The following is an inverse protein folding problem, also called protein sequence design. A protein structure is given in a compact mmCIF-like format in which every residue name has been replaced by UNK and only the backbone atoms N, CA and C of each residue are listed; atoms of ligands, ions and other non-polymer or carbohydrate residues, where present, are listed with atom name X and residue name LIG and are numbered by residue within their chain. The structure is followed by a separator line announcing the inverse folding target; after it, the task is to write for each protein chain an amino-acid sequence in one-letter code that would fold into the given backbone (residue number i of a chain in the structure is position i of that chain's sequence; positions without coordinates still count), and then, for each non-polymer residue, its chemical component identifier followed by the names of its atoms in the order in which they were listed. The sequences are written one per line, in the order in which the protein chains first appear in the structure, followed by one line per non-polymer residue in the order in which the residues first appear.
data_IF_082912156330
#
_entry.id   IF_082912156330
#
_cell.length_a   1.000
_cell.length_b   1.000
_cell.length_c   1.000
_cell.angle_alpha   90.00
_cell.angle_beta   90.00
_cell.angle_gamma   90.00
#
_symmetry.space_group_name_H-M   'P 1'
#
loop_
_entity.id
_entity.type
_entity.pdbx_description
1 polymer ?
#
# COMPACT_ATOMS: atom_id res chain seq x y z
N UNK A 1 14.96 5.08 27.45
CA UNK A 1 13.68 4.90 26.81
C UNK A 1 12.74 3.70 26.05
N UNK A 2 11.09 3.65 26.86
CA UNK A 2 10.61 2.64 26.35
C UNK A 2 10.54 2.65 24.94
N UNK A 3 10.79 1.38 24.43
CA UNK A 3 10.86 1.66 22.89
C UNK A 3 9.83 1.21 22.62
N UNK A 4 8.69 1.81 22.10
CA UNK A 4 7.14 1.90 21.63
C UNK A 4 6.95 1.10 20.29
N UNK A 5 6.59 0.08 19.88
CA UNK A 5 6.25 -0.68 18.68
C UNK A 5 4.46 -0.94 18.47
N UNK A 6 4.36 0.01 17.07
CA UNK A 6 2.90 -0.33 16.51
C UNK A 6 2.63 -0.68 15.65
N UNK A 7 1.28 -1.33 15.54
CA UNK A 7 0.97 -2.09 14.03
C UNK A 7 -0.65 -1.84 13.80
N UNK A 8 0.05 -1.93 11.88
CA UNK A 8 -1.28 -1.02 11.45
C UNK A 8 -2.13 -2.31 11.08
N UNK A 9 -3.32 -2.06 11.55
CA UNK A 9 -4.83 -2.85 11.18
C UNK A 9 -4.75 -3.21 10.05
N UNK A 10 -4.62 -2.39 9.26
CA UNK A 10 -4.38 -2.39 6.99
C UNK A 10 -3.84 -3.67 6.94
N UNK A 11 -2.36 -4.12 7.78
CA UNK A 11 -2.08 -5.35 7.98
C UNK A 11 -2.37 -6.50 9.06
N UNK A 12 -2.39 -6.37 9.64
CA UNK A 12 -3.05 -7.35 11.01
C UNK A 12 -4.36 -7.71 10.57
N UNK A 13 -5.30 -7.36 10.39
CA UNK A 13 -6.82 -7.51 10.53
C UNK A 13 -7.34 -7.89 8.91
N UNK A 14 -5.95 -7.54 7.56
CA UNK A 14 -6.34 -8.53 6.88
C UNK A 14 -6.95 -10.35 6.63
N UNK A 15 -7.45 -10.46 5.40
CA UNK A 15 -7.98 -11.50 5.92
C UNK A 15 -6.92 -12.72 5.66
N UNK A 16 -5.78 -12.68 4.93
CA UNK A 16 -4.74 -12.63 4.43
C UNK A 16 -3.74 -13.61 5.92
N UNK A 17 -3.92 -12.53 6.72
CA UNK A 17 -3.32 -12.37 8.24
C UNK A 17 -3.75 -13.39 9.18
N UNK A 18 -5.71 -13.10 8.89
CA UNK A 18 -6.26 -13.95 10.40
C UNK A 18 -6.57 -15.10 9.65
N UNK A 19 -6.39 -15.07 8.39
CA UNK A 19 -6.53 -17.06 8.33
C UNK A 19 -5.04 -17.87 8.68
N UNK A 20 -3.98 -17.05 8.78
CA UNK A 20 -2.96 -18.29 9.77
C UNK A 20 -3.29 -18.38 11.21
N UNK A 21 -2.48 -19.56 11.25
CA UNK A 21 -2.70 -20.41 12.37
C UNK A 21 -1.85 -19.22 13.72
N UNK A 22 -2.92 -19.26 14.84
CA UNK A 22 -2.65 -17.93 15.75
C UNK A 22 -1.28 -17.97 16.09
N UNK A 23 -0.29 -19.50 16.51
CA UNK A 23 1.03 -19.54 16.10
C UNK A 23 1.94 -18.70 15.51
N UNK A 24 1.39 -19.04 14.24
CA UNK A 24 2.02 -17.91 13.20
C UNK A 24 1.76 -16.26 13.55
N UNK A 25 0.82 -16.19 13.63
CA UNK A 25 0.21 -14.99 13.92
C UNK A 25 1.15 -14.38 15.66
N UNK A 26 1.29 -15.39 16.51
CA UNK A 26 1.87 -14.49 17.64
C UNK A 26 4.02 -14.45 17.50
N UNK A 27 3.91 -15.17 16.74
CA UNK A 27 5.33 -15.38 16.16
C UNK A 27 5.19 -13.94 15.59
N UNK A 28 4.50 -13.66 14.63
CA UNK A 28 4.65 -12.13 13.66
C UNK A 28 4.82 -11.36 14.55
N UNK A 29 4.51 -11.11 15.52
CA UNK A 29 4.13 -10.22 16.74
C UNK A 29 4.88 -10.38 17.68
N UNK A 30 5.50 -11.34 17.83
CA UNK A 30 6.89 -11.21 18.91
C UNK A 30 8.39 -11.23 18.37
N UNK A 31 8.36 -11.72 16.99
CA UNK A 31 9.28 -10.79 15.99
C UNK A 31 9.34 -9.53 15.96
N UNK A 32 8.31 -8.55 14.99
CA UNK A 32 8.20 -7.26 15.44
C UNK A 32 8.28 -6.30 16.84
N UNK A 33 7.60 -7.13 17.76
CA UNK A 33 8.86 -6.98 19.03
C UNK A 33 9.97 -6.46 19.38
N UNK A 34 11.00 -7.64 18.41
CA UNK A 34 12.17 -7.46 18.80
C UNK A 34 13.15 -7.20 17.86
N UNK A 35 12.58 -6.59 17.23
CA UNK A 35 13.23 -6.09 15.51
C UNK A 35 13.52 -4.64 16.18
N UNK A 36 14.89 -3.98 15.71
CA UNK A 36 15.49 -2.87 15.48
C UNK A 36 14.65 -1.90 14.95
N UNK A 37 14.76 -0.53 14.65
CA UNK A 37 14.72 0.42 14.10
C UNK A 37 14.56 0.19 12.94
N UNK A 38 15.49 -0.67 11.78
CA UNK A 38 14.62 -0.86 10.49
C UNK A 38 13.96 -1.88 10.38
N UNK A 39 13.51 -2.76 11.02
CA UNK A 39 12.84 -3.91 10.94
C UNK A 39 13.81 -5.05 10.65
N UNK A 40 14.78 -4.99 11.41
CA UNK A 40 15.42 -6.62 11.50
C UNK A 40 15.90 -7.21 12.67
N UNK A 41 15.69 -8.48 12.60
CA UNK A 41 15.95 -9.44 13.69
C UNK A 41 16.83 -10.31 13.21
N UNK A 42 17.80 -10.28 14.28
CA UNK A 42 19.32 -11.52 14.08
C UNK A 42 18.96 -12.85 14.60
N UNK A 43 17.90 -12.93 15.38
CA UNK A 43 17.95 -14.13 15.69
C UNK A 43 16.60 -14.69 15.97
N UNK A 44 15.76 -15.15 14.69
CA UNK A 44 14.41 -15.49 14.44
C UNK A 44 13.99 -16.71 15.01
N UNK A 45 15.33 -17.75 15.14
CA UNK A 45 14.80 -19.08 15.46
C UNK A 45 15.29 -18.89 16.78
N UNK A 46 15.69 -18.40 17.35
CA UNK A 46 15.70 -18.14 19.28
C UNK A 46 14.36 -17.37 19.65
N UNK A 47 13.67 -16.64 18.84
CA UNK A 47 12.54 -15.70 19.56
C UNK A 47 11.58 -17.19 19.04
N UNK A 48 11.82 -17.69 18.17
CA UNK A 48 10.37 -19.08 17.74
C UNK A 48 10.34 -19.79 18.61
N UNK A 49 11.61 -20.32 19.48
CA UNK A 49 12.01 -21.20 20.50
C UNK A 49 11.74 -20.65 21.40
N UNK A 50 11.56 -19.68 21.94
CA UNK A 50 11.53 -18.57 22.82
C UNK A 50 9.71 -18.80 23.45
N UNK A 51 8.95 -18.88 22.33
CA UNK A 51 7.32 -18.51 22.58
C UNK A 51 6.78 -20.60 21.71
N UNK A 52 7.59 -21.15 21.54
CA UNK A 52 7.10 -22.50 21.36
C UNK A 52 6.46 -22.49 19.85
N UNK A 53 6.91 -21.98 19.60
CA UNK A 53 6.66 -21.84 18.01
C UNK A 53 6.90 -23.02 17.19
N UNK A 54 6.09 -23.67 16.24
CA UNK A 54 7.05 -24.76 15.01
C UNK A 54 7.31 -24.01 14.12
N UNK A 55 8.25 -24.62 13.83
CA UNK A 55 8.83 -24.29 12.25
C UNK A 55 8.07 -24.40 11.13
N UNK A 56 7.14 -24.52 11.12
CA UNK A 56 6.35 -24.07 10.05
C UNK A 56 5.73 -23.36 9.99
N UNK A 57 5.40 -22.19 11.29
CA UNK A 57 5.01 -21.17 11.76
C UNK A 57 6.01 -20.17 10.95
N UNK A 58 7.19 -20.46 11.05
CA UNK A 58 8.34 -19.69 10.53
C UNK A 58 8.23 -19.59 8.90
N UNK A 59 8.16 -20.80 8.34
CA UNK A 59 8.22 -21.30 7.18
C UNK A 59 6.83 -20.48 6.26
N UNK A 60 5.74 -20.71 7.06
CA UNK A 60 4.62 -20.06 6.50
C UNK A 60 4.77 -18.54 6.54
N UNK A 61 5.61 -17.77 7.39
CA UNK A 61 5.29 -16.09 7.36
C UNK A 61 6.57 -15.76 6.23
N UNK A 62 7.35 -16.82 5.98
CA UNK A 62 8.32 -16.75 4.82
C UNK A 62 7.62 -16.49 3.61
N UNK A 63 6.50 -17.91 3.28
CA UNK A 63 6.32 -18.17 2.40
C UNK A 63 4.66 -17.53 1.80
N UNK A 64 4.51 -17.10 2.80
CA UNK A 64 2.93 -15.67 2.59
C UNK A 64 4.12 -14.24 2.29
N UNK A 65 5.27 -14.40 2.45
CA UNK A 65 6.35 -12.99 2.82
C UNK A 65 5.87 -11.72 3.60
N UNK A 66 5.40 -12.35 5.22
CA UNK A 66 5.29 -10.92 5.75
C UNK A 66 6.49 -10.59 6.37
N UNK A 67 7.93 -11.43 6.28
CA UNK A 67 8.98 -11.48 6.73
C UNK A 67 10.28 -11.95 5.25
N UNK A 68 11.12 -11.18 5.17
CA UNK A 68 12.38 -11.78 4.35
C UNK A 68 13.49 -12.00 4.99
N UNK A 69 13.66 -13.38 4.37
CA UNK A 69 15.35 -13.99 5.10
C UNK A 69 16.26 -13.53 3.80
N UNK A 70 17.46 -13.20 4.52
CA UNK A 70 18.91 -13.46 3.70
C UNK A 70 19.40 -14.78 4.25
N UNK A 71 20.53 -14.93 3.60
CA UNK A 71 21.42 -16.14 3.45
C UNK A 71 22.32 -15.82 5.19
N UNK A 72 22.86 -14.70 5.34
CA UNK A 72 23.05 -14.69 6.67
C UNK A 72 22.32 -14.91 8.30
N UNK A 73 21.22 -15.65 7.92
CA UNK A 73 19.90 -15.21 8.57
C UNK A 73 19.16 -15.19 9.62
N UNK A 74 19.55 -13.60 9.16
CA UNK A 74 19.10 -12.72 9.51
C UNK A 74 17.58 -12.34 8.82
N UNK A 75 17.02 -11.46 9.39
CA UNK A 75 15.63 -11.53 8.68
C UNK A 75 14.94 -10.01 9.07
N UNK A 76 14.26 -9.34 7.66
CA UNK A 76 13.43 -8.50 8.04
C UNK A 76 12.06 -8.16 8.05
N UNK A 77 11.40 -7.80 8.66
CA UNK A 77 9.67 -7.55 8.67
C UNK A 77 9.01 -6.75 7.58
N UNK A 78 8.83 -7.39 6.68
CA UNK A 78 8.31 -6.70 5.20
C UNK A 78 7.53 -5.41 5.36
N UNK A 79 6.60 -5.39 6.12
CA UNK A 79 5.73 -4.00 6.89
C UNK A 79 5.99 -3.44 7.80
N UNK A 80 7.59 -3.27 8.18
CA UNK A 80 7.54 -2.46 8.85
C UNK A 80 7.73 -1.07 8.78
N UNK A 81 7.87 -0.08 8.06
CA UNK A 81 7.78 0.86 8.16
C UNK A 81 6.30 1.37 7.98
N UNK A 82 5.42 0.63 7.10
CA UNK A 82 4.28 0.48 7.54
C UNK A 82 3.27 0.48 9.04
N UNK A 83 3.87 -0.31 9.73
CA UNK A 83 3.40 -0.62 11.17
C UNK A 83 4.27 0.56 12.09
N UNK A 84 6.08 1.04 12.02
CA UNK A 84 6.15 2.08 12.92
C UNK A 84 6.85 3.54 11.99
N UNK A 85 6.52 3.95 12.70
CA UNK A 85 6.60 5.71 12.08
C UNK A 85 7.65 6.34 13.44
N UNK A 86 9.45 5.68 13.17
CA UNK A 86 10.53 5.77 14.06
C UNK A 86 10.75 7.89 13.78
N UNK A 87 10.86 8.79 14.67
CA UNK A 87 11.06 9.92 14.34
C UNK A 87 12.97 10.20 14.27
N UNK A 88 13.32 10.77 13.32
CA UNK A 88 14.91 10.95 13.03
C UNK A 88 15.59 11.24 14.26
N UNK A 89 15.52 11.74 15.53
CA UNK A 89 16.46 11.90 16.40
C UNK A 89 16.29 10.70 17.23
N UNK A 90 15.23 9.58 17.32
CA UNK A 90 15.31 8.82 18.01
C UNK A 90 15.78 7.09 17.35
N UNK A 91 15.71 7.20 15.86
CA UNK A 91 15.90 6.67 14.88
C UNK A 91 17.78 6.36 15.58
N UNK A 92 17.82 4.97 15.24
CA UNK A 92 19.47 3.58 15.04
C UNK A 92 19.35 2.95 13.83
N UNK A 93 20.08 3.12 13.09
CA UNK A 93 20.21 2.70 11.77
C UNK A 93 20.61 1.10 12.94
N UNK A 94 20.27 0.12 11.51
CA UNK A 94 20.62 -1.54 12.10
C UNK A 94 22.35 -1.84 11.52
N UNK A 95 22.66 -2.87 12.01
CA UNK A 95 23.71 -3.12 11.96
C UNK A 95 23.96 -4.25 11.01
N UNK A 96 23.11 -4.44 10.01
CA UNK A 96 22.91 -5.51 8.51
C UNK A 96 22.76 -4.31 7.67
N UNK A 97 23.88 -3.48 7.27
CA UNK A 97 24.14 -2.54 6.49
C UNK A 97 23.70 -3.19 4.83
N UNK A 98 24.12 -4.12 4.64
CA UNK A 98 24.49 -4.68 3.47
C UNK A 98 23.22 -5.76 3.03
N UNK A 99 22.38 -6.00 3.87
CA UNK A 99 21.09 -6.71 3.42
C UNK A 99 19.87 -5.69 3.77
N UNK A 100 20.62 -4.73 4.18
CA UNK A 100 19.36 -3.19 3.95
C UNK A 100 19.86 -2.80 2.82
N UNK A 101 20.98 -2.94 1.77
CA UNK A 101 20.86 -1.98 1.23
C UNK A 101 20.98 -2.83 -0.40
N UNK A 102 20.54 -4.34 -0.19
CA UNK A 102 20.19 -5.17 -0.90
C UNK A 102 18.36 -4.98 -1.25
N UNK A 103 17.64 -4.33 0.13
CA UNK A 103 16.56 -4.07 -0.32
C UNK A 103 15.74 -2.89 -0.92
N UNK A 104 14.87 -3.15 -1.39
CA UNK A 104 13.94 -2.10 -2.42
C UNK A 104 12.75 -1.80 -1.56
N UNK A 105 12.23 -0.01 -1.53
CA UNK A 105 11.12 -0.08 -0.56
C UNK A 105 9.81 0.37 -2.19
N UNK A 106 9.03 -0.76 -1.70
CA UNK A 106 7.69 -0.01 -2.27
C UNK A 106 7.27 1.35 -2.00
N UNK A 107 6.54 1.72 -2.77
CA UNK A 107 5.68 3.16 -3.05
C UNK A 107 4.93 3.17 -1.54
N UNK A 108 4.13 1.81 -1.25
CA UNK A 108 3.35 2.01 0.23
C UNK A 108 4.09 1.79 1.57
N UNK A 109 5.84 1.74 1.37
CA UNK A 109 6.61 1.70 2.25
C UNK A 109 7.06 0.04 2.63
N UNK A 110 6.44 -0.99 2.18
CA UNK A 110 6.84 -2.46 2.24
C UNK A 110 8.31 -2.73 1.94
N UNK A 111 8.69 -3.36 2.68
CA UNK A 111 10.45 -3.91 1.77
C UNK A 111 10.31 -4.68 0.72
N UNK A 112 10.94 -4.98 -0.42
CA UNK A 112 10.93 -6.28 -1.04
C UNK A 112 12.24 -6.35 -1.74
N UNK A 113 12.57 -7.53 -2.10
CA UNK A 113 13.71 -8.14 -2.59
C UNK A 113 13.81 -8.06 -4.38
N UNK A 114 12.67 -7.21 -4.55
CA UNK A 114 12.74 -7.57 -6.27
C UNK A 114 12.56 -6.08 -6.35
N UNK A 115 13.30 -5.45 -7.35
CA UNK A 115 13.19 -4.29 -8.22
C UNK A 115 11.94 -3.80 -8.35
N UNK A 116 11.28 -2.39 -8.46
CA UNK A 116 9.65 -1.88 -8.55
C UNK A 116 9.49 -2.09 -10.32
N UNK A 117 10.41 -1.87 -11.05
CA UNK A 117 10.54 -2.62 -12.51
C UNK A 117 11.17 -3.63 -13.05
N UNK A 118 9.93 -4.47 -12.82
CA UNK A 118 11.08 -5.07 -14.26
C UNK A 118 10.21 -4.78 -15.69
N UNK A 119 11.57 -4.23 -16.43
CA UNK A 119 11.07 -3.65 -17.60
C UNK A 119 9.87 -5.30 -17.79
N UNK A 120 9.17 -5.19 -18.88
CA UNK A 120 7.97 -5.90 -19.17
C UNK A 120 8.51 -7.33 -20.00
N UNK A 121 8.76 -8.08 -19.02
CA UNK A 121 8.83 -9.35 -20.16
C UNK A 121 8.02 -9.78 -20.57
N UNK A 122 7.76 -9.06 -22.16
CA UNK A 122 6.98 -9.80 -23.33
C UNK A 122 6.60 -11.19 -23.02
N UNK A 123 5.25 -11.79 -22.26
CA UNK A 123 5.11 -13.08 -22.58
C UNK A 123 5.50 -13.63 -23.83
N UNK A 124 6.37 -14.20 -24.45
CA UNK A 124 6.85 -14.60 -25.66
C UNK A 124 5.19 -15.81 -25.46
N UNK A 125 3.81 -16.00 -25.46
CA UNK A 125 3.07 -16.64 -25.81
C UNK A 125 2.44 -16.85 -27.05
N UNK A 126 3.20 -17.34 -27.76
CA UNK A 126 3.13 -17.82 -29.03
C UNK A 126 1.62 -18.37 -29.56
N UNK A 127 0.60 -17.76 -29.00
CA UNK A 127 -0.79 -18.44 -29.28
C UNK A 127 -1.13 -18.33 -30.80
N UNK A 128 -0.54 -18.74 -31.48
CA UNK A 128 -1.75 -19.72 -32.68
C UNK A 128 -2.57 -20.21 -33.08
N UNK A 129 -3.98 -20.17 -32.91
CA UNK A 129 -4.64 -19.54 -32.67
C UNK A 129 -5.67 -18.84 -33.56
N UNK A 130 -6.19 -18.99 -34.60
CA UNK A 130 -7.44 -17.91 -35.62
C UNK A 130 -9.05 -18.48 -35.13
N UNK A 131 -9.91 -17.75 -34.66
CA UNK A 131 -11.18 -17.70 -33.98
C UNK A 131 -11.45 -16.02 -34.68
N UNK A 132 -11.51 -15.97 -36.04
CA UNK A 132 -13.16 -15.25 -36.70
C UNK A 132 -14.32 -15.80 -35.60
N UNK A 133 -14.98 -14.42 -35.49
CA UNK A 133 -15.61 -13.34 -35.99
C UNK A 133 -16.35 -12.19 -35.45
N UNK A 134 -17.12 -11.04 -35.26
CA UNK A 134 -17.38 -10.55 -36.21
C UNK A 134 -18.03 -8.74 -36.27
N UNK A 135 -17.33 -8.01 -37.05
CA UNK A 135 -18.16 -6.93 -37.18
C UNK A 135 -18.90 -5.96 -36.49
N UNK A 136 -18.78 -4.48 -36.21
CA UNK A 136 -18.93 -3.65 -36.69
C UNK A 136 -18.66 -2.44 -36.83
N UNK A 137 -17.54 -1.83 -38.06
CA UNK A 137 -18.10 -1.10 -39.07
C UNK A 137 -18.59 -0.13 -38.66
N UNK A 138 -18.35 1.15 -38.90
CA UNK A 138 -17.86 1.81 -40.07
C UNK A 138 -18.05 3.13 -39.54
N UNK A 139 -17.06 3.74 -40.39
CA UNK A 139 -16.69 5.48 -41.28
C UNK A 139 -16.34 6.69 -40.27
N UNK A 140 -15.88 7.56 -40.31
CA UNK A 140 -15.22 7.87 -41.97
C UNK A 140 -14.56 9.52 -41.26
N UNK A 141 -13.35 9.77 -41.56
CA UNK A 141 -12.46 10.47 -43.11
C UNK A 141 -11.00 10.79 -42.58
N UNK A 142 -10.34 10.28 -43.60
CA UNK A 142 -9.05 10.80 -43.29
C UNK A 142 -8.91 12.83 -43.98
N UNK A 143 -8.14 13.05 -43.54
CA UNK A 143 -6.95 14.12 -44.10
C UNK A 143 -5.46 14.26 -44.16
N UNK A 144 -4.75 13.79 -44.94
CA UNK A 144 -3.94 14.34 -45.82
C UNK A 144 -2.45 14.52 -45.05
N UNK A 145 -1.32 13.86 -44.95
CA UNK A 145 0.08 13.92 -45.17
C UNK A 145 0.47 15.70 -45.51
N UNK A 146 1.37 16.26 -44.52
CA UNK A 146 2.61 16.45 -45.26
C UNK A 146 3.66 16.26 -44.36
N UNK A 147 5.11 15.59 -45.04
CA UNK A 147 5.97 15.38 -44.56
C UNK A 147 7.11 17.01 -44.95
N UNK A 148 7.78 17.14 -44.07
CA UNK A 148 9.03 17.81 -44.28
C UNK A 148 10.21 18.22 -42.90
N UNK A 149 11.24 17.34 -43.22
CA UNK A 149 12.35 18.08 -42.89
C UNK A 149 13.06 19.22 -41.44
N UNK A 150 13.74 18.05 -40.54
CA UNK A 150 14.96 18.60 -40.20
C UNK A 150 15.06 20.54 -39.36
N UNK A 151 15.25 20.31 -38.15
CA UNK A 151 16.22 21.11 -37.68
C UNK A 151 16.29 20.95 -36.21
N UNK A 152 17.43 21.08 -35.19
CA UNK A 152 18.24 21.15 -34.50
C UNK A 152 17.66 21.65 -33.06
N UNK A 153 17.42 21.17 -31.76
CA UNK A 153 17.68 21.65 -30.49
C UNK A 153 16.69 21.48 -29.23
N UNK A 154 16.94 21.53 -27.97
CA UNK A 154 16.37 20.60 -26.97
C UNK A 154 14.69 20.91 -26.80
N UNK A 155 13.82 20.46 -26.34
CA UNK A 155 12.40 20.49 -25.71
C UNK A 155 12.85 21.34 -24.83
N UNK A 156 12.88 22.59 -24.77
CA UNK A 156 12.11 23.24 -22.96
C UNK A 156 10.57 22.60 -22.83
N UNK A 157 10.21 22.00 -21.62
CA UNK A 157 9.36 21.57 -21.36
C UNK A 157 8.94 22.65 -20.77
N UNK A 158 7.68 23.29 -21.23
CA UNK A 158 6.76 24.40 -20.77
C UNK A 158 6.96 24.14 -19.57
N UNK A 159 6.45 25.22 -18.55
CA UNK A 159 6.36 25.32 -17.07
C UNK A 159 5.18 24.93 -16.95
N UNK A 160 4.66 24.37 -16.13
CA UNK A 160 3.46 24.31 -15.88
C UNK A 160 2.78 25.37 -15.18
N UNK A 161 1.99 25.72 -15.97
CA UNK A 161 1.06 27.22 -16.24
C UNK A 161 -0.60 26.61 -15.03
N UNK A 162 -0.51 27.43 -14.02
CA UNK A 162 -1.50 26.65 -13.03
C UNK A 162 -3.08 27.00 -13.92
N UNK A 163 -3.97 26.34 -13.66
CA UNK A 163 -5.26 27.03 -15.07
C UNK A 163 -5.87 27.94 -14.23
N UNK A 164 -7.42 28.40 -14.87
CA UNK A 164 -7.73 29.55 -14.57
C UNK A 164 -8.88 28.72 -13.55
N UNK A 165 -9.84 29.29 -13.05
CA UNK A 165 -11.16 28.65 -12.56
C UNK A 165 -11.97 28.63 -13.97
N UNK A 166 -12.39 29.61 -14.93
CA UNK A 166 -12.77 29.27 -16.01
C UNK A 166 -12.42 28.00 -16.91
N UNK A 167 -11.21 27.94 -17.19
CA UNK A 167 -10.71 26.69 -17.92
C UNK A 167 -10.81 25.39 -16.59
N UNK A 168 -11.00 25.03 -15.35
CA UNK A 168 -11.43 24.12 -14.81
C UNK A 168 -13.10 24.25 -15.01
N UNK A 169 -14.21 25.50 -14.67
CA UNK A 169 -15.21 25.09 -14.93
C UNK A 169 -15.80 24.75 -16.44
N UNK A 170 -14.97 25.26 -17.64
CA UNK A 170 -15.30 24.32 -18.78
C UNK A 170 -15.43 22.98 -19.06
N UNK A 171 -14.05 22.47 -18.27
CA UNK A 171 -13.63 21.07 -18.26
C UNK A 171 -14.84 20.30 -17.54
N UNK A 172 -15.40 20.83 -16.61
CA UNK A 172 -16.09 20.25 -15.41
C UNK A 172 -17.32 19.94 -15.98
N UNK A 173 -18.02 21.10 -16.76
CA UNK A 173 -18.97 21.15 -17.68
C UNK A 173 -19.20 20.42 -19.08
N UNK A 174 -17.79 20.65 -19.67
CA UNK A 174 -17.75 19.35 -21.05
C UNK A 174 -17.91 17.57 -19.88
N UNK A 175 -17.61 17.67 -19.39
CA UNK A 175 -17.99 16.01 -18.50
C UNK A 175 -19.00 15.90 -17.76
N UNK A 176 -19.73 16.75 -17.40
CA UNK A 176 -21.07 16.72 -16.74
C UNK A 176 -20.70 16.37 -15.33
N UNK A 177 -19.71 16.79 -14.66
CA UNK A 177 -19.13 16.43 -13.50
C UNK A 177 -19.92 17.38 -12.37
N UNK A 178 -19.96 16.84 -11.07
CA UNK A 178 -20.23 17.82 -10.09
C UNK A 178 -19.08 18.47 -9.27
N UNK A 179 -17.94 18.53 -9.65
CA UNK A 179 -16.74 19.32 -9.24
C UNK A 179 -16.86 20.57 -8.79
N UNK A 180 -17.25 21.13 -8.01
CA UNK A 180 -16.55 22.67 -7.62
C UNK A 180 -15.77 23.34 -8.10
N UNK A 181 -15.62 24.22 -9.25
CA UNK A 181 -14.55 24.48 -9.97
C UNK A 181 -13.67 25.67 -9.03
N UNK A 182 -14.42 26.19 -8.10
CA UNK A 182 -13.23 27.45 -7.14
C UNK A 182 -12.98 26.85 -5.82
N UNK A 183 -13.88 25.65 -5.47
CA UNK A 183 -12.94 24.47 -4.23
C UNK A 183 -11.58 24.08 -4.82
N UNK A 184 -11.66 23.70 -6.27
CA UNK A 184 -10.41 22.76 -6.76
C UNK A 184 -9.33 23.51 -6.83
N UNK A 185 -9.27 24.81 -7.28
CA UNK A 185 -8.17 25.70 -7.53
C UNK A 185 -8.14 26.27 -6.38
N UNK A 186 -8.70 26.82 -5.57
CA UNK A 186 -8.32 26.85 -3.99
C UNK A 186 -7.42 25.97 -3.26
N UNK A 187 -7.75 24.80 -3.51
CA UNK A 187 -7.35 23.64 -2.66
C UNK A 187 -6.18 23.14 -3.13
N UNK A 188 -5.64 23.34 -4.78
CA UNK A 188 -4.43 23.69 -5.19
C UNK A 188 -3.24 25.01 -5.36
N UNK A 189 -4.21 25.87 -5.30
CA UNK A 189 -3.21 26.99 -5.03
C UNK A 189 -2.88 27.28 -3.74
N UNK A 190 -3.28 26.63 -2.79
CA UNK A 190 -2.66 26.88 -1.53
C UNK A 190 -1.47 25.43 -1.18
N UNK A 191 -1.64 24.45 -2.15
CA UNK A 191 -0.87 23.68 -1.95
C UNK A 191 0.50 24.07 -2.68
N UNK A 192 0.30 25.18 -3.33
CA UNK A 192 1.66 25.06 -4.44
C UNK A 192 1.59 24.31 -5.70
N UNK A 193 0.14 24.28 -6.24
CA UNK A 193 -0.11 22.73 -7.25
C UNK A 193 0.96 21.67 -6.63
N UNK A 194 1.31 21.16 -5.80
CA UNK A 194 1.81 19.86 -5.35
C UNK A 194 0.87 18.69 -4.52
N UNK A 195 1.58 17.55 -5.58
CA UNK A 195 0.54 16.00 -4.98
C UNK A 195 1.82 15.68 -4.34
N UNK A 196 1.60 14.97 -2.73
CA UNK A 196 2.44 15.07 -1.91
C UNK A 196 4.27 15.62 -2.17
N UNK A 197 5.27 15.44 -2.68
CA UNK A 197 6.19 15.36 -2.83
C UNK A 197 6.83 16.26 -4.66
N UNK A 198 5.55 15.43 -5.30
CA UNK A 198 5.49 16.12 -6.80
C UNK A 198 4.74 17.48 -7.35
N UNK A 199 5.05 17.76 -8.28
CA UNK A 199 4.76 18.97 -8.70
C UNK A 199 3.00 18.49 -10.07
N UNK A 200 2.21 19.24 -9.72
CA UNK A 200 0.68 18.69 -10.61
C UNK A 200 1.35 19.19 -12.04
N UNK A 201 1.10 18.18 -13.25
CA UNK A 201 1.86 18.18 -14.16
C UNK A 201 0.63 17.99 -15.50
N UNK A 202 -0.60 17.75 -14.64
CA UNK A 202 -1.94 17.49 -15.94
C UNK A 202 -2.98 17.95 -14.97
N UNK A 203 -3.42 19.37 -14.06
CA UNK A 203 -4.79 19.55 -13.70
C UNK A 203 -5.78 18.60 -13.88
N UNK A 204 -6.28 18.52 -15.41
CA UNK A 204 -7.18 17.77 -15.90
C UNK A 204 -7.28 16.14 -15.16
N UNK A 205 -6.31 15.38 -15.05
CA UNK A 205 -6.17 14.06 -14.46
C UNK A 205 -6.48 14.23 -12.65
N UNK A 206 -6.28 15.69 -12.23
CA UNK A 206 -6.42 15.75 -10.97
C UNK A 206 -8.17 16.33 -10.73
N UNK A 207 -8.62 16.90 -11.48
CA UNK A 207 -10.24 16.96 -11.65
C UNK A 207 -11.11 15.68 -11.99
N UNK A 208 -10.38 14.51 -12.65
CA UNK A 208 -11.02 13.33 -12.82
C UNK A 208 -10.84 12.26 -11.26
N UNK A 209 -9.74 12.80 -10.69
CA UNK A 209 -9.42 11.83 -9.08
C UNK A 209 -10.80 12.86 -7.99
N UNK A 210 -10.59 13.85 -8.23
CA UNK A 210 -12.29 14.60 -7.45
C UNK A 210 -13.32 14.09 -7.82
N UNK A 211 -13.68 13.99 -9.00
CA UNK A 211 -14.64 13.26 -9.52
C UNK A 211 -15.33 12.13 -8.50
N UNK A 212 -14.41 11.04 -9.07
CA UNK A 212 -14.13 9.55 -8.32
C UNK A 212 -14.89 9.73 -6.59
N UNK A 213 -13.68 10.63 -5.83
CA UNK A 213 -14.38 10.74 -4.53
C UNK A 213 -15.94 11.43 -3.96
N UNK A 214 -16.15 12.60 -4.60
CA UNK A 214 -17.14 12.72 -4.43
C UNK A 214 -18.45 11.63 -5.04
N UNK A 215 -18.26 10.79 -5.84
CA UNK A 215 -19.15 9.84 -6.18
C UNK A 215 -19.18 8.75 -4.86
N UNK A 216 -17.84 8.55 -4.18
CA UNK A 216 -17.68 7.83 -3.68
C UNK A 216 -18.32 8.32 -2.13
N UNK A 217 -17.95 9.50 -1.83
CA UNK A 217 -18.64 10.41 -0.23
C UNK A 217 -19.89 10.09 -0.34
N UNK A 218 -20.71 10.59 -1.52
CA UNK A 218 -22.16 10.28 -1.60
C UNK A 218 -22.63 8.86 -1.06
N UNK A 219 -22.20 7.66 -1.38
CA UNK A 219 -22.66 6.76 -1.22
C UNK A 219 -22.20 5.86 0.47
N UNK A 220 -21.00 6.67 0.86
CA UNK A 220 -20.86 6.34 2.48
C UNK A 220 -21.33 7.20 3.36
N UNK A 221 -22.24 8.26 2.93
CA UNK A 221 -23.52 8.73 3.82
C UNK A 221 -24.36 7.74 4.19
N UNK A 222 -24.41 6.87 3.62
CA UNK A 222 -25.84 5.86 3.62
C UNK A 222 -25.51 4.46 4.52
N UNK A 223 -24.16 4.27 4.66
CA UNK A 223 -24.10 3.63 5.41
C UNK A 223 -23.50 3.31 6.90
N UNK A 224 -23.15 4.81 7.15
CA UNK A 224 -23.31 5.33 8.54
C UNK A 224 -24.05 5.48 9.78
N UNK A 225 -25.28 4.71 9.04
CA UNK A 225 -26.28 4.77 10.10
C UNK A 225 -26.78 3.55 11.01
N UNK A 226 -25.58 2.64 11.11
CA UNK A 226 -25.85 1.17 11.89
C UNK A 226 -24.58 1.07 12.97
N UNK A 227 -24.74 1.30 13.83
CA UNK A 227 -23.86 1.13 15.17
C UNK A 227 -24.08 -0.45 15.88
N UNK A 228 -23.33 -1.52 16.13
CA UNK A 228 -23.54 -2.47 16.20
C UNK A 228 -23.58 -2.29 17.63
N UNK A 229 -24.55 -2.68 18.61
CA UNK A 229 -24.21 -2.67 20.27
C UNK A 229 -24.16 -3.55 20.83
N UNK A 230 -22.87 -4.03 20.98
CA UNK A 230 -22.00 -5.08 21.88
C UNK A 230 -22.60 -5.42 23.19
N UNK A 231 -23.60 -6.28 23.31
CA UNK A 231 -23.91 -6.67 24.92
C UNK A 231 -23.37 -7.65 25.40
N UNK A 232 -22.54 -6.80 26.49
CA UNK A 232 -21.60 -7.14 27.59
C UNK A 232 -22.14 -8.46 28.51
N UNK A 233 -23.23 -8.61 28.87
CA UNK A 233 -23.79 -9.06 30.06
C UNK A 233 -24.25 -10.78 29.44
N UNK A 234 -24.21 -10.55 28.22
CA UNK A 234 -24.41 -11.78 27.24
C UNK A 234 -23.01 -12.62 27.64
N UNK A 235 -21.75 -12.22 27.56
CA UNK A 235 -20.27 -12.67 28.12
C UNK A 235 -19.84 -12.97 29.37
N UNK A 236 -20.49 -12.38 30.74
CA UNK A 236 -19.91 -12.77 31.61
C UNK A 236 -21.24 -13.91 32.09
N UNK A 237 -21.93 -14.22 31.52
CA UNK A 237 -23.00 -15.50 31.82
C UNK A 237 -22.16 -16.87 31.41
N UNK A 238 -21.61 -16.21 30.47
CA UNK A 238 -21.18 -17.74 29.49
C UNK A 238 -20.38 -18.76 30.16
N UNK A 239 -20.05 -18.22 31.34
CA UNK A 239 -18.83 -19.18 32.52
C UNK A 239 -17.23 -19.71 32.14
N UNK A 240 -17.23 -18.84 31.24
CA UNK A 240 -15.74 -19.20 30.46
C UNK A 240 -14.17 -18.92 31.17
N UNK A 241 -14.27 -18.60 32.74
CA UNK A 241 -13.31 -18.17 33.24
C UNK A 241 -13.11 -19.36 34.46
N UNK A 242 -13.77 -20.14 34.80
CA UNK A 242 -14.01 -20.84 36.23
C UNK A 242 -12.54 -22.37 36.29
N UNK A 243 -11.76 -22.27 35.03
CA UNK A 243 -11.55 -23.62 34.66
C UNK A 243 -10.13 -23.64 34.76
N UNK A 244 -9.26 -22.56 35.77
CA UNK A 244 -8.16 -22.52 35.52
C UNK A 244 -7.84 -22.42 37.44
N UNK A 245 -8.36 -23.45 38.18
CA UNK A 245 -8.57 -23.17 39.31
C UNK A 245 -7.90 -24.59 40.21
N UNK A 246 -7.52 -25.53 39.80
CA UNK A 246 -7.00 -26.68 39.89
C UNK A 246 -6.10 -27.84 39.37
N UNK A 247 -4.87 -27.27 39.13
CA UNK A 247 -3.82 -27.92 39.17
C UNK A 247 -2.52 -27.52 39.83
N UNK A 248 -2.62 -29.05 41.27
CA UNK A 248 -1.67 -28.28 42.12
C UNK A 248 -1.59 -28.65 43.70
N UNK A 249 -2.37 -30.43 43.72
CA UNK A 249 -1.47 -31.15 44.99
C UNK A 249 -2.05 -32.51 44.15
N UNK A 250 -0.49 -32.97 44.38
CA UNK A 250 -0.23 -34.03 44.66
C UNK A 250 1.46 -34.53 44.02
#
# INVERSE_FOLDING_TARGET
MAEKRMFAKSIIDTDAFLSMPLSAQALYFHLCMRADDDGFVSNPRKIQRMICCSDDDLKLLIAKRYILVFDSGVIVIKHWRIHNYIRKDTYKETLYLEEKSSLFLKPDGAYTDHPLFEPSRTRDEHVNEPLTQYRLDKNRLDKDSIESSASAAPSHRSAFKPPTVEEVRAYCQERKNQVDPERFVDFYSAKGWMIGKNKVKDWKACVRTWEKREKEGNNRKSESAHKPTYDIEKYEKSGVFDDFGNLGKS
#
